data_IF_991967951165
#
_entry.id   IF_991967951165
#
_cell.length_a   1.000
_cell.length_b   1.000
_cell.length_c   1.000
_cell.angle_alpha   90.00
_cell.angle_beta   90.00
_cell.angle_gamma   90.00
#
_symmetry.space_group_name_H-M   'P 1'
#
loop_
_entity.id
_entity.type
_entity.pdbx_description
1 polymer ?
#
# COMPACT_ATOMS: atom_id res chain seq x y z
N UNK A 1 9.46 -12.36 -4.99
CA UNK A 1 8.94 -11.18 -5.67
C UNK A 1 7.91 -10.72 -5.79
N UNK A 2 7.27 -10.07 -4.60
CA UNK A 2 5.64 -9.54 -5.12
C UNK A 2 5.21 -8.74 -5.78
N UNK A 3 4.97 -9.08 -6.93
CA UNK A 3 4.49 -7.99 -7.94
C UNK A 3 3.10 -7.48 -7.48
N UNK A 4 2.87 -6.67 -6.37
CA UNK A 4 2.19 -5.81 -6.25
C UNK A 4 1.59 -4.32 -7.15
N UNK A 5 0.78 -4.51 -7.42
CA UNK A 5 0.14 -3.37 -8.36
C UNK A 5 -1.22 -2.49 -7.31
N UNK A 6 -1.03 -1.29 -7.94
CA UNK A 6 -2.20 -0.46 -7.16
C UNK A 6 -3.54 -0.71 -8.17
N UNK A 7 -4.83 -1.09 -6.50
CA UNK A 7 -6.03 -1.75 -7.06
C UNK A 7 -6.65 -0.94 -7.96
N UNK A 8 -6.74 0.58 -7.69
CA UNK A 8 -7.49 1.86 -8.63
C UNK A 8 -6.38 2.04 -9.81
N UNK A 9 -5.31 2.19 -10.24
CA UNK A 9 -4.86 2.25 -11.51
C UNK A 9 -3.65 1.13 -11.76
N UNK A 10 -3.38 0.23 -11.45
CA UNK A 10 -2.40 -0.71 -11.76
C UNK A 10 -1.39 -0.66 -11.80
N UNK A 11 -0.85 0.98 -11.31
CA UNK A 11 0.25 1.09 -10.94
C UNK A 11 1.31 0.40 -10.19
N UNK A 12 2.74 -0.20 -10.43
CA UNK A 12 3.43 -0.77 -9.88
C UNK A 12 4.46 0.39 -8.93
N UNK A 13 4.35 1.38 -9.11
CA UNK A 13 5.02 2.41 -8.07
C UNK A 13 3.86 2.36 -6.76
N UNK A 14 4.43 1.73 -5.65
CA UNK A 14 3.94 1.67 -4.82
C UNK A 14 5.03 2.12 -3.98
N UNK A 15 5.01 3.09 -2.67
CA UNK A 15 6.02 3.06 -1.75
C UNK A 15 5.31 3.20 -0.36
N UNK A 16 6.00 2.86 0.23
CA UNK A 16 5.59 2.86 2.20
C UNK A 16 6.15 3.72 2.74
N UNK A 17 5.08 4.79 3.39
CA UNK A 17 5.56 6.00 3.92
C UNK A 17 5.28 5.63 5.56
N UNK A 18 6.24 6.49 6.26
CA UNK A 18 5.89 6.44 7.87
C UNK A 18 6.02 7.62 8.11
N UNK A 19 5.08 8.34 8.43
CA UNK A 19 4.50 9.90 9.40
C UNK A 19 4.63 9.53 10.66
N UNK A 20 5.52 9.86 11.83
CA UNK A 20 5.08 9.43 13.00
C UNK A 20 5.04 8.46 13.78
N UNK A 21 4.08 7.47 13.69
CA UNK A 21 3.41 6.21 14.82
C UNK A 21 2.92 6.12 13.42
N UNK A 22 2.75 6.07 11.95
CA UNK A 22 1.67 5.55 11.08
C UNK A 22 2.83 5.09 10.20
N UNK A 23 2.31 3.97 9.49
CA UNK A 23 2.93 3.75 8.50
C UNK A 23 2.36 2.66 7.59
N UNK A 24 1.90 3.53 6.03
CA UNK A 24 0.81 2.98 5.38
C UNK A 24 1.39 3.10 3.77
N UNK A 25 1.42 2.37 2.97
CA UNK A 25 1.08 1.70 1.63
C UNK A 25 0.83 3.01 0.34
N UNK A 26 1.56 3.83 -0.02
CA UNK A 26 0.69 4.73 -0.89
C UNK A 26 1.15 4.85 -2.36
N UNK A 27 0.39 4.57 -3.58
CA UNK A 27 0.76 4.94 -4.85
C UNK A 27 0.88 6.07 -4.96
N UNK A 28 2.30 6.37 -6.04
CA UNK A 28 3.00 7.45 -6.38
C UNK A 28 2.07 7.66 -7.54
N UNK A 29 1.45 6.97 -8.41
CA UNK A 29 0.60 7.06 -9.65
C UNK A 29 -0.44 8.22 -9.28
N UNK A 30 -1.78 7.63 -8.28
CA UNK A 30 -2.93 7.58 -8.38
C UNK A 30 -3.48 8.23 -6.75
N UNK A 31 -1.82 8.14 -5.84
CA UNK A 31 -2.34 9.04 -4.32
C UNK A 31 -3.10 7.99 -3.59
N UNK A 32 -3.58 7.10 -4.02
CA UNK A 32 -4.34 5.99 -3.17
C UNK A 32 -3.38 5.50 -2.28
N UNK A 33 -4.01 5.74 -1.01
CA UNK A 33 -3.23 5.55 0.50
C UNK A 33 -4.31 4.08 1.13
N UNK A 34 -3.05 3.11 1.23
CA UNK A 34 -3.40 1.73 2.38
C UNK A 34 -3.87 2.24 3.80
N UNK A 35 -4.21 1.33 4.39
CA UNK A 35 -4.60 1.42 5.61
C UNK A 35 -3.19 1.37 6.56
N UNK A 36 -3.95 1.97 7.80
CA UNK A 36 -2.44 2.37 8.38
C UNK A 36 -2.00 0.89 9.04
N UNK A 37 -1.14 0.39 9.40
CA UNK A 37 -0.05 -0.29 9.82
C UNK A 37 0.93 0.05 11.12
N UNK A 38 1.42 -1.00 12.00
CA UNK A 38 2.08 -0.67 12.91
C UNK A 38 3.81 -0.37 12.09
N UNK A 39 4.04 -0.97 11.29
CA UNK A 39 5.57 -1.58 10.59
C UNK A 39 5.38 -1.40 9.12
N UNK A 40 6.48 -1.55 8.27
CA UNK A 40 6.73 -1.44 7.05
C UNK A 40 5.77 -2.96 6.19
N UNK A 41 6.48 -3.85 6.86
CA UNK A 41 5.47 -5.24 6.72
C UNK A 41 4.17 -4.81 6.64
N UNK A 42 3.75 -4.87 8.05
CA UNK A 42 2.09 -4.79 7.95
C UNK A 42 1.49 -3.91 6.97
N UNK A 43 1.73 -2.62 6.45
CA UNK A 43 1.16 -2.00 5.60
C UNK A 43 1.28 -2.43 3.78
N UNK A 44 2.07 -2.91 3.65
CA UNK A 44 2.13 -3.98 2.38
C UNK A 44 1.51 -5.54 2.76
N UNK A 45 1.44 -6.01 3.95
CA UNK A 45 0.69 -7.01 3.99
C UNK A 45 -1.43 -6.87 4.09
N UNK A 46 -1.42 -5.54 4.68
CA UNK A 46 -3.11 -4.98 4.72
C UNK A 46 -3.24 -4.26 3.42
N UNK A 47 -1.98 -4.00 2.51
CA UNK A 47 -2.63 -3.43 0.87
C UNK A 47 -3.15 -4.44 -0.06
N UNK A 48 -2.05 -5.99 0.13
CA UNK A 48 -2.80 -6.69 -0.14
C UNK A 48 -4.15 -7.57 -0.12
N UNK A 49 -4.56 -6.94 1.18
CA UNK A 49 -5.69 -7.56 1.38
C UNK A 49 -7.23 -6.56 0.92
N UNK A 50 -6.62 -5.45 0.71
CA UNK A 50 -7.40 -4.20 -0.58
C UNK A 50 -7.44 -4.80 -1.41
N UNK A 51 -6.55 -5.33 -2.10
CA UNK A 51 -6.89 -5.45 -3.28
C UNK A 51 -7.55 -6.67 -3.79
N UNK A 52 -8.03 -7.80 -2.68
CA UNK A 52 -8.36 -8.85 -3.41
C UNK A 52 -10.12 -8.57 -2.57
N UNK A 53 -10.84 -7.12 -2.86
CA UNK A 53 -12.04 -7.35 -2.97
C UNK A 53 -13.07 -7.45 -4.41
N UNK A 54 -12.69 -8.77 -4.50
CA UNK A 54 -13.91 -9.47 -5.37
C UNK A 54 -14.96 -9.39 -5.14
#
# INVERSE_FOLDING_TARGET
MNNKSCPFCNSKKLEVMQVMFNTFTRCQKCGARGPIANDFEGALKVWDKRAKSE
#
